data_IF_719835937468
#
_entry.id   IF_719835937468
#
_cell.length_a   1.000
_cell.length_b   1.000
_cell.length_c   1.000
_cell.angle_alpha   90.00
_cell.angle_beta   90.00
_cell.angle_gamma   90.00
#
_symmetry.space_group_name_H-M   'P 1'
#
loop_
_entity.id
_entity.type
_entity.pdbx_description
1 polymer ?
#
# COMPACT_ATOMS: atom_id res chain seq x y z
N UNK A 1 -6.81 -19.71 -15.79
CA UNK A 1 -5.91 -19.51 -16.67
C UNK A 1 -5.81 -20.43 -17.93
N UNK A 2 -5.96 -21.64 -18.05
CA UNK A 2 -6.35 -22.40 -19.42
C UNK A 2 -7.70 -22.51 -20.38
N UNK A 3 -8.49 -21.30 -19.62
CA UNK A 3 -9.45 -20.55 -20.70
C UNK A 3 -8.76 -19.46 -21.20
N UNK A 4 -7.74 -19.34 -21.18
CA UNK A 4 -6.70 -18.23 -22.59
C UNK A 4 -5.97 -18.61 -23.03
N UNK A 5 -6.14 -18.08 -24.03
CA UNK A 5 -4.81 -18.50 -24.62
C UNK A 5 -3.48 -16.66 -24.95
N UNK A 6 -2.79 -17.16 -24.63
CA UNK A 6 -1.97 -16.38 -24.24
C UNK A 6 -0.47 -16.61 -23.77
N UNK A 7 0.78 -15.76 -24.08
CA UNK A 7 2.18 -16.06 -24.02
C UNK A 7 2.71 -15.17 -23.03
N UNK A 8 3.15 -15.01 -21.68
CA UNK A 8 3.90 -14.64 -21.10
C UNK A 8 5.67 -13.89 -21.73
N UNK A 9 5.31 -12.88 -21.92
CA UNK A 9 6.24 -12.18 -22.61
C UNK A 9 7.22 -11.28 -21.71
N UNK A 10 7.87 -10.92 -21.29
CA UNK A 10 8.89 -10.10 -20.02
C UNK A 10 9.40 -9.17 -20.69
N UNK A 11 8.99 -7.64 -20.70
CA UNK A 11 8.72 -6.67 -20.80
C UNK A 11 9.52 -5.89 -19.86
N UNK A 12 11.01 -5.29 -20.52
CA UNK A 12 12.03 -4.19 -19.31
C UNK A 12 11.03 -3.31 -19.12
N UNK A 13 11.41 -2.56 -17.71
CA UNK A 13 10.17 -1.85 -17.52
C UNK A 13 10.49 -0.17 -17.92
N UNK A 14 11.91 0.03 -18.78
CA UNK A 14 11.55 1.15 -19.61
C UNK A 14 11.07 1.23 -20.80
N UNK A 15 10.09 0.07 -21.23
CA UNK A 15 9.47 0.07 -22.05
C UNK A 15 7.90 -0.26 -21.90
N UNK A 16 7.48 -0.26 -20.28
CA UNK A 16 6.28 -0.79 -19.89
C UNK A 16 5.63 0.41 -19.05
N UNK A 17 5.74 1.45 -19.68
CA UNK A 17 5.04 3.17 -19.45
C UNK A 17 3.79 2.96 -18.81
N UNK A 18 3.37 2.50 -19.97
CA UNK A 18 1.60 2.15 -19.95
C UNK A 18 1.27 1.88 -18.68
N UNK A 19 1.56 0.38 -18.60
CA UNK A 19 1.15 -0.97 -17.49
C UNK A 19 1.72 -0.30 -15.90
N UNK A 20 2.94 0.87 -16.15
CA UNK A 20 3.85 0.99 -14.71
C UNK A 20 2.75 2.37 -13.90
N UNK A 21 2.56 3.54 -15.03
CA UNK A 21 1.27 4.60 -14.74
C UNK A 21 -0.08 3.83 -14.45
N UNK A 22 -0.36 2.69 -15.04
CA UNK A 22 -1.56 2.60 -14.70
C UNK A 22 -1.76 1.28 -13.14
N UNK A 23 -0.88 0.95 -13.50
CA UNK A 23 -0.78 -0.07 -12.20
C UNK A 23 -0.05 1.21 -10.84
N UNK A 24 0.35 2.24 -11.10
CA UNK A 24 0.32 3.23 -9.79
C UNK A 24 1.59 2.90 -9.28
N UNK A 25 2.59 2.41 -9.98
CA UNK A 25 4.39 2.44 -9.20
C UNK A 25 4.95 3.33 -9.83
N UNK A 26 5.00 4.28 -9.13
CA UNK A 26 5.72 5.65 -9.46
C UNK A 26 7.40 5.53 -9.45
N UNK A 27 7.49 5.93 -10.44
CA UNK A 27 9.09 5.77 -11.49
C UNK A 27 10.32 5.66 -9.97
N UNK A 28 9.78 6.94 -9.25
CA UNK A 28 10.37 6.85 -7.86
C UNK A 28 10.24 6.29 -6.36
N UNK A 29 8.70 5.36 -6.58
CA UNK A 29 8.97 4.49 -5.31
C UNK A 29 9.85 3.52 -4.72
N UNK A 30 10.14 3.29 -3.94
CA UNK A 30 11.20 2.22 -3.43
C UNK A 30 10.16 1.15 -3.06
N UNK A 31 10.95 -0.55 -3.39
CA UNK A 31 10.54 -1.27 -2.94
C UNK A 31 9.28 -1.59 -1.17
N UNK A 32 10.33 -1.10 -0.38
CA UNK A 32 10.05 -0.89 0.53
C UNK A 32 8.92 0.40 1.51
N UNK A 33 8.47 1.27 0.22
CA UNK A 33 7.68 2.44 0.37
C UNK A 33 6.07 2.02 0.53
N UNK A 34 6.08 2.05 1.97
CA UNK A 34 4.71 1.66 2.24
C UNK A 34 4.14 2.93 1.93
N UNK A 35 2.90 2.79 0.47
CA UNK A 35 2.23 3.99 0.15
C UNK A 35 1.01 3.96 1.26
N UNK A 36 0.66 5.16 1.52
CA UNK A 36 -0.93 5.49 2.44
C UNK A 36 -1.98 4.64 1.30
N UNK A 37 -2.81 3.51 2.06
CA UNK A 37 -3.97 2.75 1.63
C UNK A 37 -4.60 3.80 0.87
N UNK A 38 -4.86 5.01 1.19
CA UNK A 38 -5.83 5.81 0.82
C UNK A 38 -5.22 6.88 -0.58
N UNK A 39 -3.72 6.21 -1.50
CA UNK A 39 -3.15 6.48 -2.54
C UNK A 39 -4.14 5.32 -3.33
N UNK A 40 -3.61 4.21 -3.06
CA UNK A 40 -4.91 3.26 -3.85
C UNK A 40 -5.88 3.04 -4.08
N UNK A 41 -6.85 3.93 -3.74
CA UNK A 41 -8.31 4.35 -3.60
C UNK A 41 -8.36 4.21 -5.59
N UNK A 42 -9.67 3.94 -5.58
CA UNK A 42 -9.95 3.26 -7.08
C UNK A 42 -10.28 4.96 -7.75
N UNK A 43 -9.57 4.59 -8.83
CA UNK A 43 -9.76 6.28 -10.01
C UNK A 43 -11.10 7.09 -10.10
N UNK A 44 -12.10 5.55 -9.74
CA UNK A 44 -13.57 6.13 -9.94
C UNK A 44 -13.94 6.96 -9.05
N UNK A 45 -13.25 6.86 -7.58
CA UNK A 45 -13.54 7.77 -6.44
C UNK A 45 -12.64 9.23 -7.08
N UNK A 46 -11.96 9.15 -7.31
CA UNK A 46 -10.86 10.28 -7.55
C UNK A 46 -11.96 11.55 -8.90
N UNK A 47 -12.13 10.60 -10.07
CA UNK A 47 -12.75 11.13 -11.50
C UNK A 47 -14.36 11.37 -10.65
N UNK A 48 -14.82 10.75 -10.10
CA UNK A 48 -16.65 11.10 -9.34
C UNK A 48 -16.45 10.51 -8.12
N UNK A 49 -16.20 11.44 -6.98
CA UNK A 49 -16.39 11.45 -5.46
C UNK A 49 -17.90 11.64 -5.22
N UNK A 50 -18.46 12.08 -5.74
CA UNK A 50 -20.22 12.30 -5.52
C UNK A 50 -21.06 10.62 -5.85
N UNK A 51 -20.12 9.73 -6.87
CA UNK A 51 -20.57 8.79 -7.63
C UNK A 51 -22.24 8.67 -8.34
N UNK A 52 -22.51 10.10 -8.54
CA UNK A 52 -23.09 10.41 -9.61
C UNK A 52 -23.42 9.85 -11.07
N UNK A 53 -22.31 9.58 -11.25
CA UNK A 53 -21.96 8.57 -12.79
C UNK A 53 -22.01 7.32 -12.41
N UNK A 54 -21.72 6.47 -11.35
CA UNK A 54 -21.35 5.76 -11.01
C UNK A 54 -22.54 4.27 -10.87
N UNK A 55 -22.81 3.11 -11.52
CA UNK A 55 -23.82 2.26 -11.09
C UNK A 55 -23.59 2.09 -9.45
N UNK A 56 -24.93 1.99 -8.88
CA UNK A 56 -25.33 2.05 -7.50
C UNK A 56 -24.71 0.68 -6.87
N UNK A 57 -24.58 -0.02 -7.64
CA UNK A 57 -23.81 -1.88 -7.01
C UNK A 57 -22.07 -1.22 -6.62
N UNK A 58 -21.80 -0.50 -7.96
CA UNK A 58 -20.33 -0.09 -8.11
C UNK A 58 -20.13 1.21 -6.80
N UNK A 59 -20.92 1.98 -6.57
CA UNK A 59 -20.89 3.41 -5.59
C UNK A 59 -20.93 2.22 -3.77
N UNK A 60 -21.75 1.36 -3.77
CA UNK A 60 -21.70 0.74 -2.75
C UNK A 60 -20.64 0.08 -1.91
N UNK A 61 -19.69 -0.60 -3.37
CA UNK A 61 -18.45 -2.12 -3.07
C UNK A 61 -17.35 -1.12 -3.36
N UNK A 62 -17.17 0.77 -3.77
CA UNK A 62 -16.13 1.26 -3.36
C UNK A 62 -16.52 1.89 -1.77
N UNK A 63 -17.69 2.35 -1.48
CA UNK A 63 -17.37 2.80 -0.07
C UNK A 63 -17.23 2.01 1.09
N UNK A 64 -17.94 0.49 0.74
CA UNK A 64 -17.57 -0.24 1.84
C UNK A 64 -16.13 -0.97 2.00
N UNK A 65 -15.55 -0.31 1.09
CA UNK A 65 -13.75 -0.67 0.15
C UNK A 65 -13.22 0.28 1.23
N UNK A 66 -13.50 1.03 1.16
CA UNK A 66 -12.72 2.69 1.66
C UNK A 66 -12.97 2.72 3.28
N UNK A 67 -13.86 2.27 3.72
CA UNK A 67 -14.34 1.68 4.85
C UNK A 67 -12.71 1.22 5.69
N UNK A 68 -13.36 -0.25 4.82
CA UNK A 68 -11.87 -1.52 5.19
C UNK A 68 -10.90 -0.67 5.08
N UNK A 69 -10.64 -0.25 4.16
CA UNK A 69 -8.94 0.15 3.96
C UNK A 69 -8.42 1.31 5.16
N UNK A 70 -9.49 2.17 5.52
CA UNK A 70 -9.19 3.32 6.33
C UNK A 70 -9.01 2.57 7.59
N UNK A 71 -10.04 1.23 7.93
CA UNK A 71 -9.56 0.80 9.48
C UNK A 71 -8.84 -0.02 9.67
N UNK A 72 -7.97 -0.98 8.54
CA UNK A 72 -6.90 -1.57 8.33
C UNK A 72 -5.67 -0.62 8.16
N UNK A 73 -5.68 0.50 7.88
CA UNK A 73 -4.88 1.66 8.07
C UNK A 73 -4.46 2.01 9.17
N UNK A 74 -5.03 2.20 9.84
CA UNK A 74 -5.32 2.27 11.72
C UNK A 74 -4.46 1.50 12.54
N UNK A 75 -5.28 0.54 12.23
CA UNK A 75 -4.63 -1.25 12.82
C UNK A 75 -3.26 -1.03 12.15
N UNK A 76 -2.74 -1.36 11.03
CA UNK A 76 -1.26 -1.43 10.75
C UNK A 76 -0.66 -0.15 11.02
N UNK A 77 -0.94 1.17 11.58
CA UNK A 77 -0.54 1.68 12.25
C UNK A 77 0.02 1.85 13.52
N UNK A 78 -0.89 1.51 14.59
CA UNK A 78 -0.68 0.96 16.00
C UNK A 78 0.34 -0.37 16.08
N UNK A 79 -0.36 -1.64 14.62
CA UNK A 79 0.91 -2.27 15.01
C UNK A 79 2.66 -2.17 14.25
N UNK A 80 2.42 -1.33 14.12
CA UNK A 80 3.45 -0.38 13.63
C UNK A 80 4.51 0.51 14.33
N UNK A 81 3.50 1.52 15.18
CA UNK A 81 4.28 1.97 16.27
C UNK A 81 4.69 1.15 17.33
N UNK A 82 3.62 -0.15 17.71
CA UNK A 82 4.73 -0.94 18.76
C UNK A 82 5.93 -1.80 18.35
N UNK A 83 6.26 -2.50 17.67
CA UNK A 83 7.18 -2.57 16.71
C UNK A 83 8.24 -2.02 16.55
N UNK A 84 8.26 -0.77 16.63
CA UNK A 84 9.13 0.27 16.83
C UNK A 84 9.51 0.63 17.83
N UNK A 85 8.71 0.54 18.99
CA UNK A 85 8.98 1.05 20.69
C UNK A 85 9.44 -0.48 20.90
N UNK A 86 9.17 -1.61 20.80
CA UNK A 86 10.02 -2.86 21.14
C UNK A 86 11.26 -2.67 20.56
N UNK A 87 11.32 -2.20 19.35
CA UNK A 87 13.20 -2.55 18.62
C UNK A 87 14.10 -1.18 19.14
N UNK A 88 12.89 -0.28 19.77
CA UNK A 88 13.82 0.73 20.66
C UNK A 88 14.81 0.69 21.85
N UNK A 89 13.29 -0.03 22.86
CA UNK A 89 13.69 -0.72 23.85
C UNK A 89 14.86 -1.77 23.62
N UNK A 90 14.88 -2.47 22.77
CA UNK A 90 15.56 -3.15 22.30
C UNK A 90 17.45 -2.52 22.32
N UNK A 91 16.93 -1.57 21.29
CA UNK A 91 18.52 -1.05 20.75
C UNK A 91 19.00 -0.39 22.54
N UNK A 92 18.56 0.57 23.51
CA UNK A 92 18.58 0.66 24.96
C UNK A 92 19.36 -0.34 25.49
N UNK A 93 18.62 -1.16 25.84
CA UNK A 93 19.03 -2.33 26.41
C UNK A 93 20.71 -2.80 25.96
N UNK A 94 20.38 -3.46 24.53
CA UNK A 94 22.00 -3.57 24.08
C UNK A 94 23.18 -2.14 24.20
N UNK A 95 22.48 -1.48 24.48
CA UNK A 95 23.39 0.14 24.55
C UNK A 95 23.55 -0.10 26.00
N UNK A 96 23.20 0.08 27.18
CA UNK A 96 23.10 -0.37 28.29
C UNK A 96 24.18 -1.66 29.03
N UNK A 97 24.03 -2.86 28.17
CA UNK A 97 24.76 -4.12 28.26
C UNK A 97 26.31 -3.91 27.88
N UNK A 98 26.55 -2.90 26.68
CA UNK A 98 27.67 -2.47 26.41
C UNK A 98 28.35 -1.31 26.73
N UNK A 99 28.37 -0.70 28.03
CA UNK A 99 28.70 -0.05 28.69
C UNK A 99 29.64 -0.65 29.80
N UNK A 100 30.73 -0.90 29.98
CA UNK A 100 31.85 -1.71 31.07
C UNK A 100 31.34 -0.96 32.28
N UNK A 101 31.07 -1.93 32.98
CA UNK A 101 31.27 -2.14 34.83
C UNK A 101 33.10 -1.51 34.96
N UNK A 102 32.66 -0.18 35.32
CA UNK A 102 34.17 0.48 36.12
C UNK A 102 34.44 -0.10 37.13
#
# INVERSE_FOLDING_TARGET
>A
MSQFNFDIVYIKGENNKVADCLSGYYENDTWDETHDIHKYVHADVRVDPGGEDLPPDRYQETQEKTVEIHTMSEANLHRSHRIRERKELWDIEVQELAIPDD
#
